data_IF_810853299609
#
_entry.id   IF_810853299609
#
_cell.length_a   1.000
_cell.length_b   1.000
_cell.length_c   1.000
_cell.angle_alpha   90.00
_cell.angle_beta   90.00
_cell.angle_gamma   90.00
#
_symmetry.space_group_name_H-M   'P 1'
#
loop_
_entity.id
_entity.type
_entity.pdbx_description
1 polymer ?
#
# COMPACT_ATOMS: atom_id res chain seq x y z
N UNK A 1 2.20 7.90 24.20
CA UNK A 1 2.68 7.57 22.78
C UNK A 1 2.03 7.15 21.39
N UNK A 2 1.95 8.53 20.95
CA UNK A 2 1.18 8.48 19.26
C UNK A 2 1.83 7.46 18.47
N UNK A 3 1.24 6.30 18.01
CA UNK A 3 1.94 5.93 16.89
C UNK A 3 1.19 6.17 15.13
N UNK A 4 1.87 6.66 14.25
CA UNK A 4 1.30 7.14 13.14
C UNK A 4 1.15 5.93 12.34
N UNK A 5 0.27 5.86 12.37
CA UNK A 5 -0.53 4.63 11.14
C UNK A 5 -1.59 5.01 10.79
N UNK A 6 -2.20 3.78 10.16
CA UNK A 6 -3.56 3.73 9.62
C UNK A 6 -4.26 2.08 9.19
N UNK A 7 -5.13 2.19 9.29
CA UNK A 7 -5.93 0.82 8.82
C UNK A 7 -6.83 0.80 7.90
N UNK A 8 -7.00 0.44 6.97
CA UNK A 8 -8.23 0.52 5.84
C UNK A 8 -8.84 -0.80 5.47
N UNK A 9 -10.09 -1.21 5.23
CA UNK A 9 -11.02 -2.28 5.06
C UNK A 9 -10.84 -3.15 3.89
N UNK A 10 -9.27 -3.71 3.30
CA UNK A 10 -9.18 -4.59 2.24
C UNK A 10 -7.93 -5.33 2.97
N UNK A 11 -8.10 -6.34 2.78
CA UNK A 11 -7.02 -7.27 3.15
C UNK A 11 -6.03 -8.10 2.06
N UNK A 12 -5.14 -8.95 1.85
CA UNK A 12 -4.52 -9.73 1.08
C UNK A 12 -5.19 -10.57 -0.57
N UNK A 13 -4.96 -10.18 -1.41
CA UNK A 13 -5.47 -11.14 -2.62
C UNK A 13 -5.54 -12.73 -2.61
N UNK A 14 -4.28 -13.44 -2.00
CA UNK A 14 -4.53 -14.45 -1.76
C UNK A 14 -3.93 -14.64 -0.37
N UNK A 15 -4.64 -15.98 -0.23
CA UNK A 15 -4.20 -16.51 1.37
C UNK A 15 -2.52 -16.80 1.55
N UNK A 16 -2.22 -17.31 0.06
CA UNK A 16 -0.56 -17.61 0.26
C UNK A 16 0.42 -16.77 0.47
N UNK A 17 0.15 -15.29 0.60
CA UNK A 17 0.74 -14.29 1.25
C UNK A 17 0.85 -14.26 2.72
N UNK A 18 -0.23 -15.47 3.51
CA UNK A 18 -0.30 -15.49 4.89
C UNK A 18 1.60 -15.82 5.28
N UNK A 19 1.85 -15.40 6.60
CA UNK A 19 2.90 -15.95 7.23
C UNK A 19 2.86 -16.51 8.63
N UNK A 20 1.54 -16.21 9.37
CA UNK A 20 0.86 -17.62 10.10
C UNK A 20 -0.30 -17.96 9.66
N UNK A 21 -0.43 -18.91 9.22
CA UNK A 21 -1.26 -19.73 8.16
C UNK A 21 -2.37 -20.10 9.24
N UNK A 22 -2.02 -20.36 10.53
CA UNK A 22 -3.37 -20.39 11.38
C UNK A 22 -3.86 -19.26 11.82
N UNK A 23 -3.43 -18.32 12.01
CA UNK A 23 -4.40 -16.72 12.23
C UNK A 23 -4.74 -16.32 11.20
N UNK A 24 -4.38 -16.67 9.48
CA UNK A 24 -4.64 -16.20 8.29
C UNK A 24 -4.04 -14.87 8.46
N UNK A 25 -2.57 -14.80 8.89
CA UNK A 25 -2.30 -12.90 8.87
C UNK A 25 -0.79 -13.29 7.97
N UNK A 26 -0.45 -11.67 7.10
CA UNK A 26 0.75 -11.86 7.19
C UNK A 26 1.47 -10.50 7.71
N UNK A 27 2.73 -10.32 8.47
CA UNK A 27 2.94 -9.78 8.98
C UNK A 27 4.54 -9.43 8.14
N UNK A 28 4.70 -7.86 8.13
CA UNK A 28 5.96 -7.22 7.60
C UNK A 28 7.17 -6.54 8.01
N UNK A 29 7.86 -6.57 7.80
CA UNK A 29 9.18 -5.76 8.95
C UNK A 29 9.69 -4.72 7.53
N UNK A 30 9.48 -3.36 8.13
CA UNK A 30 10.08 -2.69 7.04
C UNK A 30 10.01 -2.70 5.80
N UNK A 31 8.91 -2.92 5.10
CA UNK A 31 8.67 -2.98 3.53
C UNK A 31 8.76 -2.16 3.00
N UNK A 32 8.93 -2.01 1.78
CA UNK A 32 8.59 -0.96 1.08
C UNK A 32 7.28 -1.18 0.46
N UNK A 33 6.56 -0.17 -0.34
CA UNK A 33 5.02 0.24 -0.37
C UNK A 33 4.86 0.51 -1.61
N UNK A 34 4.35 0.06 -2.64
CA UNK A 34 4.04 0.33 -3.68
C UNK A 34 2.10 1.19 -3.74
N UNK A 35 2.12 1.62 -4.18
CA UNK A 35 0.63 2.72 -3.81
C UNK A 35 0.27 3.16 -5.56
N UNK A 36 -1.00 3.08 -5.70
CA UNK A 36 -1.50 2.65 -7.18
C UNK A 36 -2.95 2.41 -6.80
N UNK A 37 -3.08 3.63 -7.98
CA UNK A 37 -4.68 3.20 -8.49
C UNK A 37 -4.89 2.49 -9.86
N UNK A 38 -3.92 2.26 -10.39
CA UNK A 38 -4.17 1.21 -11.55
C UNK A 38 -4.08 -0.40 -11.07
N UNK A 39 -4.83 -0.87 -12.00
CA UNK A 39 -4.84 -2.49 -11.88
C UNK A 39 -3.32 -3.01 -13.02
N UNK A 40 -2.90 -4.16 -12.32
CA UNK A 40 -1.64 -4.44 -12.10
C UNK A 40 -1.89 -6.09 -12.62
N UNK A 41 -2.01 -6.32 -14.14
CA UNK A 41 -2.26 -7.42 -14.59
C UNK A 41 -1.23 -8.40 -15.33
N UNK A 42 -0.39 -7.59 -15.53
CA UNK A 42 1.37 -8.01 -16.17
C UNK A 42 2.04 -7.63 -15.65
N UNK A 43 3.00 -9.02 -15.37
CA UNK A 43 4.06 -8.71 -13.73
C UNK A 43 5.64 -7.73 -14.84
N UNK A 44 5.31 -7.23 -15.91
CA UNK A 44 6.70 -6.94 -16.58
C UNK A 44 6.40 -5.38 -16.05
N UNK A 45 5.22 -4.73 -16.14
CA UNK A 45 4.84 -3.60 -15.48
C UNK A 45 5.75 -3.16 -14.22
N UNK A 46 6.23 -3.92 -13.33
CA UNK A 46 6.81 -3.68 -12.26
C UNK A 46 7.77 -4.62 -12.00
N UNK A 47 8.16 -5.37 -12.59
CA UNK A 47 9.83 -6.55 -12.80
C UNK A 47 10.59 -5.51 -12.39
N UNK A 48 10.68 -3.80 -13.22
CA UNK A 48 12.01 -3.65 -12.35
C UNK A 48 12.26 -2.91 -11.46
N UNK A 49 10.65 -2.88 -10.30
CA UNK A 49 11.09 -1.94 -9.07
C UNK A 49 10.57 -3.82 -8.16
N UNK A 50 10.55 -4.47 -8.30
CA UNK A 50 10.41 -5.95 -8.10
C UNK A 50 12.21 -6.24 -7.35
N UNK A 51 12.63 -6.35 -8.36
CA UNK A 51 14.07 -6.68 -8.80
C UNK A 51 15.01 -5.88 -7.74
N UNK A 52 14.45 -4.28 -7.89
CA UNK A 52 15.27 -3.43 -7.06
C UNK A 52 15.34 -3.79 -5.74
N UNK A 53 13.86 -4.31 -5.02
CA UNK A 53 13.49 -4.36 -3.79
C UNK A 53 14.12 -5.72 -3.46
N UNK A 54 14.27 -6.79 -4.22
CA UNK A 54 14.63 -8.29 -4.08
C UNK A 54 16.66 -7.47 -3.77
N UNK A 55 17.05 -7.20 -4.74
CA UNK A 55 18.23 -6.55 -4.30
C UNK A 55 18.33 -6.23 -2.92
N UNK A 56 17.69 -5.14 -2.28
CA UNK A 56 18.13 -4.33 -1.28
C UNK A 56 17.76 -5.59 0.10
N UNK A 57 17.18 -7.07 -0.42
CA UNK A 57 16.35 -7.87 0.56
C UNK A 57 15.23 -7.20 1.58
N UNK A 58 14.63 -6.81 0.83
CA UNK A 58 13.83 -5.75 1.65
C UNK A 58 12.10 -6.52 1.26
N UNK A 59 11.56 -6.45 2.26
CA UNK A 59 9.88 -6.96 1.92
C UNK A 59 8.71 -6.51 1.12
N UNK A 60 7.91 -6.02 0.63
CA UNK A 60 7.26 -4.97 -0.33
C UNK A 60 5.56 -5.51 -0.11
N UNK A 61 4.96 -4.26 -0.02
CA UNK A 61 3.62 -4.48 -0.10
C UNK A 61 2.87 -3.60 -1.31
N UNK A 62 2.35 -4.24 -1.78
CA UNK A 62 1.72 -3.78 -3.33
C UNK A 62 0.38 -3.25 -2.47
N UNK A 63 -0.08 -1.97 -3.21
CA UNK A 63 -1.56 -1.55 -2.76
C UNK A 63 -1.96 -0.82 -3.85
N UNK A 64 -3.00 -1.93 -5.23
CA UNK A 64 -3.39 -1.11 -6.26
C UNK A 64 -4.81 -1.68 -6.53
N UNK A 65 -5.61 -1.18 -7.34
CA UNK A 65 -6.91 -1.51 -7.48
C UNK A 65 -6.87 -3.24 -7.78
N UNK A 66 -6.25 -3.67 -8.42
CA UNK A 66 -6.55 -4.82 -8.28
C UNK A 66 -4.62 -5.87 -8.90
N UNK A 67 -4.67 -6.67 -8.42
CA UNK A 67 -3.41 -7.86 -9.12
C UNK A 67 -4.23 -9.00 -9.58
N UNK A 68 -4.05 -9.21 -10.58
CA UNK A 68 -4.86 -10.43 -11.48
C UNK A 68 -3.72 -10.98 -12.43
N UNK A 69 -4.10 -12.45 -12.97
CA UNK A 69 -3.87 -13.16 -13.66
C UNK A 69 -2.69 -13.55 -13.13
N UNK A 70 -1.64 -13.43 -14.23
CA UNK A 70 -0.24 -14.45 -14.65
C UNK A 70 0.39 -12.92 -13.16
N UNK A 71 0.09 -11.70 -13.13
CA UNK A 71 0.87 -10.59 -12.49
C UNK A 71 0.72 -11.55 -10.81
N UNK A 72 -0.28 -11.62 -10.06
CA UNK A 72 -0.74 -12.18 -9.35
C UNK A 72 0.14 -13.91 -8.79
N UNK A 73 -0.36 -14.49 -10.03
CA UNK A 73 0.53 -16.03 -9.72
C UNK A 73 2.01 -16.19 -9.63
N UNK A 74 2.81 -14.79 -10.53
CA UNK A 74 4.24 -14.58 -10.28
C UNK A 74 4.51 -14.40 -9.07
N UNK A 75 3.59 -13.37 -8.52
CA UNK A 75 4.06 -13.04 -7.01
C UNK A 75 3.95 -14.33 -6.33
N UNK A 76 3.40 -15.09 -6.11
CA UNK A 76 2.74 -15.94 -5.18
C UNK A 76 3.98 -16.83 -5.22
N UNK A 77 3.96 -17.26 -6.48
CA UNK A 77 5.45 -18.25 -6.75
C UNK A 77 6.76 -17.62 -6.35
N UNK A 78 7.04 -16.57 -6.91
CA UNK A 78 8.40 -16.06 -6.21
C UNK A 78 8.17 -16.07 -4.42
N UNK A 79 7.41 -15.17 -3.84
CA UNK A 79 6.94 -15.50 -2.27
C UNK A 79 7.49 -17.10 -1.74
N UNK A 80 6.57 -18.01 -2.48
CA UNK A 80 6.35 -19.06 -1.99
C UNK A 80 7.91 -20.17 -2.28
N UNK A 81 8.65 -19.67 -2.69
CA UNK A 81 10.25 -19.76 -3.10
C UNK A 81 11.02 -19.24 -2.17
N UNK A 82 10.86 -18.07 -1.56
CA UNK A 82 11.00 -16.58 -1.15
C UNK A 82 12.07 -16.14 -1.46
N UNK A 83 12.26 -15.65 -2.02
CA UNK A 83 12.77 -14.86 -3.65
C UNK A 83 12.48 -13.19 -3.10
N UNK A 84 11.16 -13.31 -2.87
CA UNK A 84 11.18 -11.96 -2.56
C UNK A 84 9.47 -12.49 -1.43
N UNK A 85 9.46 -11.40 -0.54
CA UNK A 85 8.47 -11.48 0.64
C UNK A 85 7.33 -10.15 0.16
N UNK A 86 6.32 -10.80 -0.78
CA UNK A 86 5.40 -9.76 -1.03
C UNK A 86 4.37 -9.68 -0.77
N UNK A 87 3.52 -9.06 -0.37
CA UNK A 87 1.82 -8.86 -0.25
C UNK A 87 1.24 -7.74 -1.17
N UNK A 88 0.15 -8.73 -2.21
CA UNK A 88 -0.49 -7.52 -2.49
C UNK A 88 -2.01 -7.34 -1.77
N UNK A 89 -2.29 -6.11 -1.98
CA UNK A 89 -3.85 -5.56 -1.17
C UNK A 89 -4.52 -4.67 -2.36
N UNK A 90 -5.68 -5.05 -2.50
CA UNK A 90 -6.64 -3.91 -2.80
C UNK A 90 -6.84 -2.64 -2.34
N UNK A 91 -6.47 -2.02 -3.41
CA UNK A 91 -6.89 -0.30 -2.93
C UNK A 91 -7.70 -0.07 -1.83
N UNK A 92 -7.88 0.69 -1.28
CA UNK A 92 -9.27 1.15 -0.04
C UNK A 92 -9.77 2.22 -0.74
N UNK A 93 -11.71 2.38 -0.58
CA UNK A 93 -12.32 3.25 -1.25
C UNK A 93 -12.05 3.04 -2.56
N UNK A 94 -13.38 3.84 -3.40
CA UNK A 94 -13.63 3.98 -4.80
C UNK A 94 -13.68 5.38 -4.80
N UNK A 95 -13.44 5.45 -6.42
CA UNK A 95 -12.96 6.61 -7.33
C UNK A 95 -12.63 7.57 -7.06
N UNK A 96 -12.69 8.73 -6.46
CA UNK A 96 -12.11 10.09 -6.27
C UNK A 96 -11.67 9.99 -4.56
N UNK A 97 -12.29 9.02 -4.08
CA UNK A 97 -12.25 8.74 -2.59
C UNK A 97 -11.25 7.26 -2.55
N UNK A 98 -10.79 6.93 -3.87
CA UNK A 98 -9.54 5.99 -3.47
C UNK A 98 -8.29 6.80 -3.64
N UNK A 99 -8.38 7.96 -4.57
CA UNK A 99 -7.02 8.90 -4.95
C UNK A 99 -6.97 9.80 -3.39
N UNK A 100 -7.75 10.20 -2.90
CA UNK A 100 -7.51 10.74 -1.49
C UNK A 100 -6.68 9.95 -0.40
N UNK A 101 -7.32 8.41 -0.68
CA UNK A 101 -6.76 7.47 0.59
C UNK A 101 -5.64 7.17 0.24
N UNK A 102 -5.34 6.78 -1.28
CA UNK A 102 -3.82 6.67 -1.61
C UNK A 102 -3.00 7.79 -1.38
N UNK A 103 -3.16 8.88 -1.72
CA UNK A 103 -2.48 9.91 -1.19
C UNK A 103 -2.15 10.01 0.52
N UNK A 104 -3.03 9.72 0.82
CA UNK A 104 -2.84 9.95 2.14
C UNK A 104 -1.95 8.50 2.64
N UNK A 105 -1.64 7.57 2.69
CA UNK A 105 -0.93 6.51 2.59
C UNK A 105 0.58 7.08 2.16
N UNK A 106 0.76 7.52 0.50
CA UNK A 106 1.88 8.00 0.02
C UNK A 106 2.75 8.75 1.19
N UNK A 107 1.88 9.80 1.72
CA UNK A 107 2.08 11.48 2.66
C UNK A 107 2.31 10.21 4.22
N UNK A 108 2.16 9.25 5.05
CA UNK A 108 2.11 8.56 6.06
C UNK A 108 3.29 8.19 5.48
N UNK A 109 3.61 7.42 4.55
CA UNK A 109 4.96 6.26 4.28
C UNK A 109 5.91 6.75 3.58
N UNK A 110 6.07 8.42 3.70
CA UNK A 110 7.13 8.84 2.50
C UNK A 110 7.46 8.71 1.25
N UNK A 111 6.05 7.86 0.58
CA UNK A 111 6.47 7.78 -0.85
C UNK A 111 5.85 8.39 -1.79
N UNK A 112 5.09 7.97 -2.71
CA UNK A 112 4.72 8.24 -3.86
C UNK A 112 3.25 7.69 -4.60
N UNK A 113 1.97 7.95 -4.75
CA UNK A 113 1.12 7.18 -4.73
C UNK A 113 0.65 7.36 -6.74
N UNK A 114 1.53 6.35 -7.31
CA UNK A 114 1.30 6.51 -9.02
C UNK A 114 -0.02 6.16 -9.52
N UNK A 115 -0.28 7.56 -9.88
CA UNK A 115 -1.93 7.75 -10.31
C UNK A 115 -1.75 8.15 -11.41
N UNK A 116 -3.14 7.87 -12.48
CA UNK A 116 -3.08 7.71 -13.60
C UNK A 116 -3.71 9.28 -14.33
N UNK A 117 -4.08 10.18 -13.45
CA UNK A 117 -4.59 11.49 -13.54
C UNK A 117 -3.27 12.48 -13.62
N UNK A 118 -2.19 11.24 -12.90
CA UNK A 118 -0.48 12.18 -13.17
C UNK A 118 -0.12 11.90 -14.04
N UNK A 119 -0.50 10.96 -14.95
CA UNK A 119 0.20 10.58 -16.09
C UNK A 119 1.54 9.47 -16.00
N UNK A 120 1.44 9.09 -14.79
CA UNK A 120 2.57 8.14 -13.90
C UNK A 120 2.70 6.53 -14.43
N UNK A 121 3.54 5.94 -14.65
CA UNK A 121 3.24 4.79 -15.25
C UNK A 121 4.33 4.03 -14.56
N UNK A 122 3.81 2.34 -14.18
CA UNK A 122 4.39 1.64 -13.53
C UNK A 122 5.30 1.30 -13.61
N UNK A 123 6.42 0.91 -14.65
CA UNK A 123 7.42 0.70 -15.25
C UNK A 123 8.30 2.13 -14.97
N UNK A 124 7.88 2.93 -14.44
CA UNK A 124 8.57 4.18 -14.53
C UNK A 124 8.97 4.93 -12.93
N UNK A 125 8.39 3.46 -12.01
CA UNK A 125 8.83 3.73 -10.31
C UNK A 125 9.89 3.26 -9.95
N UNK A 126 10.94 3.88 -8.87
CA UNK A 126 12.19 3.98 -8.78
C UNK A 126 11.31 3.50 -7.33
N UNK A 127 12.79 3.30 -6.38
CA UNK A 127 12.93 2.76 -4.92
C UNK A 127 12.59 4.09 -4.35
N UNK A 128 13.43 4.90 -4.80
CA UNK A 128 12.90 6.15 -3.67
C UNK A 128 11.22 6.97 -4.09
N UNK A 129 10.49 6.35 -4.77
CA UNK A 129 8.94 6.81 -5.07
C UNK A 129 8.32 5.20 -3.69
N UNK A 130 8.80 4.75 -3.17
CA UNK A 130 8.35 3.74 -2.53
C UNK A 130 7.60 4.32 -1.60
N UNK A 131 7.15 3.86 -0.59
CA UNK A 131 6.58 4.13 1.04
C UNK A 131 7.71 3.49 1.40
N UNK A 132 7.48 3.69 3.11
CA UNK A 132 8.33 2.85 4.19
C UNK A 132 7.42 3.20 5.65
N UNK A 133 7.29 1.86 6.05
CA UNK A 133 7.01 2.01 7.45
C UNK A 133 7.53 1.12 8.66
N UNK A 134 7.74 1.31 9.45
CA UNK A 134 8.13 -0.33 10.82
C UNK A 134 7.54 -1.34 10.54
N UNK A 135 6.32 -1.41 10.45
CA UNK A 135 5.64 -2.91 9.78
C UNK A 135 4.13 -2.65 9.38
N UNK A 136 3.86 -3.55 8.99
CA UNK A 136 2.43 -3.65 8.37
C UNK A 136 1.79 -5.36 8.53
N UNK A 137 0.95 -4.75 9.20
CA UNK A 137 -0.16 -6.18 9.69
C UNK A 137 -1.16 -6.41 8.25
N UNK A 138 -1.44 -7.58 7.58
CA UNK A 138 -2.42 -7.90 6.43
C UNK A 138 -3.57 -8.99 7.22
N UNK A 139 -4.39 -8.82 7.29
CA UNK A 139 -5.83 -10.00 7.37
C UNK A 139 -6.10 -10.19 6.18
N UNK A 140 -7.36 -10.97 5.93
CA UNK A 140 -8.31 -11.08 4.62
C UNK A 140 -8.79 -9.95 4.52
N UNK A 141 -9.39 -9.20 5.62
CA UNK A 141 -10.12 -8.05 5.56
C UNK A 141 -9.64 -6.60 5.98
N UNK A 142 -8.43 -6.37 6.36
CA UNK A 142 -7.42 -5.47 6.87
C UNK A 142 -6.05 -5.34 6.33
N UNK A 143 -5.92 -4.23 6.14
CA UNK A 143 -4.36 -3.82 6.32
C UNK A 143 -3.73 -2.41 7.24
N UNK A 144 -2.97 -3.10 8.20
CA UNK A 144 -2.97 -1.92 9.08
C UNK A 144 -1.78 -1.63 8.91
N UNK A 145 -1.11 -0.04 8.84
CA UNK A 145 0.26 0.42 8.72
C UNK A 145 0.59 1.05 9.81
N UNK A 146 1.63 0.50 10.45
CA UNK A 146 2.34 1.29 11.73
C UNK A 146 3.49 1.91 11.45
N UNK A 147 3.50 3.03 11.96
CA UNK A 147 4.81 4.03 12.04
C UNK A 147 5.66 4.03 11.05
N UNK A 148 4.48 5.21 9.88
CA UNK A 148 4.66 5.57 8.41
C UNK A 148 6.12 5.91 8.47
N UNK A 149 7.29 6.06 7.29
CA UNK A 149 8.54 6.80 7.69
C UNK A 149 8.05 7.71 6.49
N UNK A 150 6.84 8.74 6.63
CA UNK A 150 6.56 9.75 6.28
C UNK A 150 7.50 10.95 6.55
N UNK A 151 7.24 12.66 6.11
CA UNK A 151 8.01 13.19 6.84
C UNK A 151 6.36 13.50 7.82
N UNK A 152 6.92 13.88 8.96
CA UNK A 152 5.84 14.46 10.26
C UNK A 152 5.62 15.30 10.05
N UNK A 153 5.49 16.69 9.42
CA UNK A 153 5.03 17.94 9.47
C UNK A 153 4.22 17.95 8.08
N UNK A 154 4.60 16.69 6.93
CA UNK A 154 3.30 16.64 5.71
C UNK A 154 2.25 15.53 6.46
N UNK A 155 2.54 14.71 7.56
CA UNK A 155 1.69 14.12 8.04
C UNK A 155 0.55 15.01 8.75
N UNK A 156 1.68 15.67 9.58
CA UNK A 156 0.34 16.39 10.69
C UNK A 156 -0.59 17.77 9.67
N UNK A 157 -0.22 18.12 9.10
CA UNK A 157 -0.71 19.10 7.78
C UNK A 157 -1.91 18.13 6.98
N UNK A 158 -1.81 16.79 6.72
CA UNK A 158 -2.64 16.32 6.10
C UNK A 158 -3.82 16.03 6.95
N UNK A 159 -3.26 15.23 8.32
CA UNK A 159 -4.58 14.79 9.27
C UNK A 159 -5.37 16.30 9.66
N UNK A 160 -4.91 17.59 9.44
CA UNK A 160 -5.42 18.49 9.98
C UNK A 160 -6.55 19.26 9.08
N UNK A 161 -5.90 18.01 7.66
CA UNK A 161 -6.78 18.64 6.65
C UNK A 161 -7.64 18.18 6.38
N UNK A 162 -7.85 16.73 6.83
CA UNK A 162 -8.85 15.55 6.81
C UNK A 162 -9.73 15.90 7.68
N UNK A 163 -9.18 16.30 8.99
CA UNK A 163 -10.28 16.84 10.71
C UNK A 163 -10.97 18.02 9.66
N UNK A 164 -10.68 18.61 9.23
CA UNK A 164 -11.35 20.28 8.79
C UNK A 164 -13.05 19.38 7.76
N UNK A 165 -12.21 18.85 6.83
CA UNK A 165 -13.09 17.99 5.88
C UNK A 165 -14.77 17.35 6.72
N UNK A 166 -13.94 16.39 7.60
CA UNK A 166 -15.04 15.66 8.52
C UNK A 166 -16.05 16.64 9.63
N UNK A 167 -15.13 18.03 9.95
CA UNK A 167 -16.35 18.90 10.63
C UNK A 167 -16.90 19.30 9.50
N UNK A 168 -16.51 20.04 8.82
CA UNK A 168 -17.59 20.34 7.23
C UNK A 168 -18.85 19.43 7.10
N UNK A 169 -18.43 18.11 6.55
CA UNK A 169 -19.64 17.46 6.19
C UNK A 169 -19.99 16.98 7.07
N UNK A 170 -19.78 16.78 8.64
CA UNK A 170 -20.69 16.98 9.94
C UNK A 170 -21.54 18.22 10.12
N UNK A 171 -21.46 19.25 9.50
CA UNK A 171 -22.27 20.14 9.75
C UNK A 171 -23.36 20.19 8.74
N UNK A 172 -23.20 19.75 7.40
CA UNK A 172 -23.85 19.29 6.50
C UNK A 172 -24.74 18.55 6.64
N UNK A 173 -24.72 17.18 7.09
CA UNK A 173 -25.12 16.31 7.88
C UNK A 173 -26.38 16.63 8.31
N UNK A 174 -26.15 17.62 9.45
CA UNK A 174 -27.40 17.59 10.48
C UNK A 174 -28.41 18.14 10.01
N UNK A 175 -28.30 18.87 8.99
CA UNK A 175 -29.72 19.73 8.54
C UNK A 175 -30.31 18.67 7.67
#
# INVERSE_FOLDING_TARGET
>A
EVVEGMQFDNGYLSAYMCDDKEKMIANMNHPYILITDKKISNIKDILPILEQVMQQGREMLIIADDVEGEALTTLIVNRLRGTLKVVAVKAPGYGDGRKEMLKDIAILTGGQAVLDDLGMQLKDITVDMLGQTKSVKVTKEHTTIVDGEGKKQDIEERIAMIKRQAADASEYDRD
#
